data_IF_199761201395
#
_entry.id   IF_199761201395
#
_cell.length_a   1.000
_cell.length_b   1.000
_cell.length_c   1.000
_cell.angle_alpha   90.00
_cell.angle_beta   90.00
_cell.angle_gamma   90.00
#
_symmetry.space_group_name_H-M   'P 1'
#
loop_
_entity.id
_entity.type
_entity.pdbx_description
1 polymer ?
#
# COMPACT_ATOMS: atom_id res chain seq x y z
N UNK A 1 -9.65 24.16 -8.70
CA UNK A 1 -10.58 23.94 -7.66
C UNK A 1 -11.48 23.31 -7.66
N UNK A 2 -11.44 22.50 -6.46
CA UNK A 2 -12.66 21.33 -6.07
C UNK A 2 -13.73 21.30 -6.81
N UNK A 3 -14.05 20.86 -7.73
CA UNK A 3 -15.69 20.66 -8.32
C UNK A 3 -16.76 20.02 -7.25
N UNK A 4 -16.10 19.47 -6.18
CA UNK A 4 -17.24 18.25 -5.44
C UNK A 4 -17.02 18.42 -3.89
N UNK A 5 -16.86 18.72 -3.56
CA UNK A 5 -16.50 18.95 -2.09
C UNK A 5 -15.80 20.38 -1.34
N UNK A 6 -16.24 20.60 0.00
CA UNK A 6 -15.60 21.71 1.02
C UNK A 6 -14.21 21.71 0.84
N UNK A 7 -13.37 22.76 1.54
CA UNK A 7 -12.21 23.24 1.23
C UNK A 7 -11.72 21.77 3.01
N UNK A 8 -12.94 21.90 3.86
CA UNK A 8 -12.18 21.04 5.02
C UNK A 8 -12.84 19.30 4.90
N UNK A 9 -13.70 19.42 3.71
CA UNK A 9 -14.22 17.72 3.28
C UNK A 9 -13.18 17.33 2.99
N UNK A 10 -13.18 15.61 3.41
CA UNK A 10 -12.86 14.71 2.78
C UNK A 10 -12.98 14.46 1.41
N UNK A 11 -12.28 13.47 1.21
CA UNK A 11 -13.11 12.91 0.13
C UNK A 11 -14.22 11.60 0.44
N UNK A 12 -14.99 10.91 -0.62
CA UNK A 12 -15.17 9.72 0.69
C UNK A 12 -14.66 8.64 0.58
N UNK A 13 -14.59 7.90 1.23
CA UNK A 13 -13.23 6.71 1.80
C UNK A 13 -14.28 5.19 2.21
N UNK A 14 -13.70 4.30 1.32
CA UNK A 14 -14.34 3.07 1.77
C UNK A 14 -12.92 2.72 1.87
N UNK A 15 -13.47 1.23 3.02
CA UNK A 15 -12.31 -0.03 3.35
C UNK A 15 -13.00 -1.34 2.59
N UNK A 16 -12.42 -1.99 1.63
CA UNK A 16 -13.05 -3.44 1.78
C UNK A 16 -11.85 -4.64 2.60
N UNK A 17 -12.25 -5.33 3.09
CA UNK A 17 -11.31 -6.00 4.09
C UNK A 17 -11.35 -6.79 3.40
N UNK A 18 -10.34 -8.71 3.60
CA UNK A 18 -10.52 -9.46 3.16
C UNK A 18 -10.43 -9.62 1.41
N UNK A 19 -9.91 -8.70 0.88
CA UNK A 19 -9.81 -8.72 -0.59
C UNK A 19 -8.97 -9.99 -1.00
N UNK A 20 -8.03 -10.37 -0.52
CA UNK A 20 -6.79 -11.02 -0.98
C UNK A 20 -7.12 -12.57 -0.01
N UNK A 21 -7.17 -13.90 -0.87
CA UNK A 21 -7.12 -14.63 0.34
C UNK A 21 -5.97 -15.29 0.75
N UNK A 22 -4.87 -14.49 0.08
CA UNK A 22 -3.81 -15.44 0.76
C UNK A 22 -3.03 -14.33 1.66
N UNK A 23 -3.55 -13.18 1.90
CA UNK A 23 -2.86 -12.32 2.99
C UNK A 23 -3.55 -12.60 3.93
N UNK A 24 -2.51 -13.15 5.14
CA UNK A 24 -3.03 -12.74 6.34
C UNK A 24 -4.34 -11.83 6.99
N UNK A 25 -3.80 -10.46 6.50
CA UNK A 25 -4.39 -9.29 6.14
C UNK A 25 -4.52 -8.80 5.14
N UNK A 26 -5.85 -8.45 4.33
CA UNK A 26 -5.66 -7.75 3.12
C UNK A 26 -6.91 -6.57 3.37
N UNK A 27 -7.01 -5.41 2.67
CA UNK A 27 -7.78 -4.33 2.34
C UNK A 27 -7.99 -3.60 1.06
N UNK A 28 -8.73 -3.27 0.16
CA UNK A 28 -8.85 -2.54 -0.65
C UNK A 28 -9.41 -0.87 -0.02
N UNK A 29 -8.37 0.11 0.24
CA UNK A 29 -9.01 1.02 0.62
C UNK A 29 -9.15 2.36 -0.63
N UNK A 30 -10.38 2.63 -0.62
CA UNK A 30 -10.64 3.78 -1.77
C UNK A 30 -10.67 5.22 -1.39
N UNK A 31 -10.15 6.47 -1.72
CA UNK A 31 -9.99 7.66 -1.01
C UNK A 31 -10.85 8.53 -2.54
N UNK A 32 -11.97 8.20 -2.75
CA UNK A 32 -12.66 8.85 -4.48
C UNK A 32 -11.59 8.01 -5.28
N UNK A 33 -11.17 8.53 -6.52
CA UNK A 33 -10.22 7.57 -7.39
C UNK A 33 -9.14 7.54 -7.35
N UNK A 34 -8.52 7.67 -6.15
CA UNK A 34 -7.20 6.86 -5.60
C UNK A 34 -7.55 5.73 -4.53
N UNK A 35 -7.36 4.43 -5.08
CA UNK A 35 -7.35 3.02 -4.77
C UNK A 35 -6.33 2.68 -4.39
N UNK A 36 -5.56 1.89 -3.28
CA UNK A 36 -4.41 1.39 -2.97
C UNK A 36 -4.75 -0.13 -2.37
N UNK A 37 -4.18 -1.44 -2.76
CA UNK A 37 -4.34 -2.50 -2.15
C UNK A 37 -3.36 -2.59 -0.98
N UNK A 38 -3.95 -2.62 0.26
CA UNK A 38 -2.77 -3.41 1.25
C UNK A 38 -3.20 -4.44 1.56
N UNK A 39 -1.70 -5.07 1.34
CA UNK A 39 -1.47 -6.54 2.09
C UNK A 39 -0.74 -6.45 3.74
N UNK A 40 -0.95 -7.28 4.41
CA UNK A 40 -0.49 -7.80 5.24
C UNK A 40 0.38 -9.32 5.69
N UNK A 41 1.60 -9.65 5.71
CA UNK A 41 1.96 -10.62 5.54
C UNK A 41 3.13 -10.65 6.61
N UNK A 42 2.99 -11.95 7.56
CA UNK A 42 3.82 -12.61 8.65
C UNK A 42 4.75 -13.33 8.03
N UNK A 43 6.12 -12.79 8.65
CA UNK A 43 7.28 -13.64 8.60
C UNK A 43 7.50 -13.99 9.94
N UNK A 44 8.27 -15.07 10.62
CA UNK A 44 8.42 -15.74 11.61
C UNK A 44 9.93 -15.08 12.23
N UNK A 45 10.60 -14.66 10.57
CA UNK A 45 12.37 -14.27 10.88
C UNK A 45 12.02 -12.55 11.12
N UNK A 46 12.93 -12.12 12.02
CA UNK A 46 13.10 -11.05 12.46
C UNK A 46 14.43 -10.10 11.51
N UNK A 47 14.62 -8.83 11.19
CA UNK A 47 15.86 -8.81 10.18
C UNK A 47 16.88 -9.37 11.71
N UNK A 48 18.38 -9.39 10.50
CA UNK A 48 19.64 -10.02 11.63
C UNK A 48 19.97 -8.62 13.02
N UNK A 49 19.40 -7.51 12.65
CA UNK A 49 20.21 -6.50 13.64
C UNK A 49 19.21 -6.71 15.08
N UNK A 50 18.05 -7.31 14.66
CA UNK A 50 16.77 -7.29 15.80
C UNK A 50 17.12 -8.45 16.55
N UNK A 51 17.87 -9.83 16.02
CA UNK A 51 18.14 -10.94 17.12
C UNK A 51 18.48 -10.90 18.25
N UNK A 52 17.39 -11.93 18.67
CA UNK A 52 17.73 -12.12 20.61
C UNK A 52 17.42 -10.69 21.50
N UNK A 53 16.44 -9.72 20.69
CA UNK A 53 15.87 -8.67 21.31
C UNK A 53 14.65 -8.75 22.06
N UNK A 54 13.69 -9.77 21.63
CA UNK A 54 12.64 -9.81 22.06
C UNK A 54 11.23 -9.11 21.38
N UNK A 55 11.69 -8.52 20.29
CA UNK A 55 10.71 -7.16 19.63
C UNK A 55 10.57 -8.19 18.05
N UNK A 56 9.32 -7.30 18.03
CA UNK A 56 9.22 -8.05 16.58
C UNK A 56 9.44 -6.37 15.59
N UNK A 57 9.29 -6.85 14.53
CA UNK A 57 9.21 -5.75 13.01
C UNK A 57 8.49 -5.48 11.94
N UNK A 58 8.10 -4.40 11.58
CA UNK A 58 7.29 -3.96 10.34
C UNK A 58 7.64 -3.40 9.68
N UNK A 59 7.97 -3.86 8.06
CA UNK A 59 8.52 -3.44 6.83
C UNK A 59 7.13 -2.94 6.03
N UNK A 60 7.41 -1.77 4.92
CA UNK A 60 6.36 -2.49 4.01
C UNK A 60 7.15 -2.13 2.66
N UNK A 61 6.64 -2.46 1.56
CA UNK A 61 6.95 -1.98 -0.21
C UNK A 61 5.71 -1.37 -0.50
N UNK A 62 6.36 -0.60 -1.42
CA UNK A 62 5.19 0.29 -2.40
C UNK A 62 5.41 0.01 -3.46
N UNK A 63 4.42 -0.49 -4.52
CA UNK A 63 4.73 -0.05 -6.06
C UNK A 63 3.80 0.67 -6.53
N UNK A 64 3.35 1.11 -7.52
CA UNK A 64 2.26 1.87 -8.67
C UNK A 64 2.47 0.86 -9.75
N UNK A 65 1.20 0.52 -10.19
CA UNK A 65 0.70 0.33 -11.39
C UNK A 65 1.08 1.10 -12.40
N UNK A 66 1.52 0.59 -13.79
CA UNK A 66 1.76 1.31 -14.95
C UNK A 66 0.52 2.29 -15.37
N UNK A 67 -0.45 2.02 -15.18
CA UNK A 67 -1.81 2.68 -15.18
C UNK A 67 -2.35 3.30 -14.31
N UNK A 68 -1.38 3.27 -13.07
CA UNK A 68 -2.63 3.77 -11.86
C UNK A 68 -2.54 5.68 -11.94
N UNK A 69 -1.89 5.98 -13.05
CA UNK A 69 -1.50 8.00 -12.82
C UNK A 69 -2.39 8.22 -14.57
N UNK A 70 -2.61 9.58 -15.06
CA UNK A 70 -2.95 9.78 -15.75
C UNK A 70 -2.50 9.42 -17.21
N UNK A 71 -0.83 9.32 -16.96
CA UNK A 71 -0.36 8.68 -18.24
C UNK A 71 0.71 7.33 -17.39
N UNK A 72 0.94 6.82 -18.78
CA UNK A 72 1.75 5.83 -18.34
C UNK A 72 3.06 5.72 -17.63
N UNK A 73 3.17 4.75 -16.70
CA UNK A 73 4.55 5.30 -15.61
C UNK A 73 5.40 3.73 -16.13
N UNK A 74 6.75 3.77 -16.24
CA UNK A 74 7.09 2.87 -16.26
C UNK A 74 7.37 2.36 -14.45
N UNK A 75 7.57 0.74 -14.77
CA UNK A 75 7.48 -0.03 -13.32
C UNK A 75 8.62 -0.09 -13.01
N UNK A 76 8.67 0.46 -11.58
CA UNK A 76 9.85 0.32 -10.49
C UNK A 76 11.04 -0.58 -10.92
N UNK A 77 10.01 -1.44 -10.58
CA UNK A 77 10.84 -2.72 -10.69
C UNK A 77 12.10 -2.96 -12.43
N UNK A 78 11.48 -2.87 -12.92
CA UNK A 78 12.32 -2.63 -14.47
C UNK A 78 13.08 -1.40 -14.36
N UNK A 79 13.30 -0.28 -13.75
CA UNK A 79 14.62 0.63 -13.39
C UNK A 79 15.17 -0.31 -12.49
N UNK A 80 15.47 -1.07 -11.70
CA UNK A 80 16.17 -1.79 -10.95
C UNK A 80 16.59 -1.19 -9.34
N UNK A 81 15.75 -0.64 -8.71
CA UNK A 81 15.41 -0.19 -8.03
C UNK A 81 13.97 -0.13 -7.68
N UNK A 82 13.12 -1.06 -6.94
CA UNK A 82 12.07 -0.73 -6.19
C UNK A 82 12.72 0.02 -4.71
N UNK A 83 11.82 1.62 -4.90
CA UNK A 83 12.27 2.24 -3.91
C UNK A 83 10.87 1.52 -2.49
N UNK A 84 11.66 1.10 -1.68
CA UNK A 84 11.50 0.25 -0.62
C UNK A 84 12.80 0.12 -0.05
#
# INVERSE_FOLDING_TARGET
MRKDRNFDQLRDVVFETNVNLHAEGSCLVKFGNTHVICTASIDEKTPPWLRNSGKGWVTAEYGMLPRSTNTRIDREAARGKQSG
#
